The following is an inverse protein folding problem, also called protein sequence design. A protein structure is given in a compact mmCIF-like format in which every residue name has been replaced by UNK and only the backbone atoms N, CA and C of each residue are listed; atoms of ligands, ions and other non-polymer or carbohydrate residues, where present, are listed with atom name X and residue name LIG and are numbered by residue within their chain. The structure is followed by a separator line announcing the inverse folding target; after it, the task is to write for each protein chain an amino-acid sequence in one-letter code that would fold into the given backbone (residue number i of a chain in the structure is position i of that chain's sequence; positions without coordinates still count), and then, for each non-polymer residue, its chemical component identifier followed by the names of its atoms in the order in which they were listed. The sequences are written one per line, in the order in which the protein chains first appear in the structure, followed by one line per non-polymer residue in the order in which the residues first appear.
data_IF_542490849201
#
_entry.id   IF_542490849201
#
_cell.length_a   1.000
_cell.length_b   1.000
_cell.length_c   1.000
_cell.angle_alpha   90.00
_cell.angle_beta   90.00
_cell.angle_gamma   90.00
#
_symmetry.space_group_name_H-M   'P 1'
#
loop_
_entity.id
_entity.type
_entity.pdbx_description
1 polymer ?
#
# COMPACT_ATOMS: atom_id res chain seq x y z
N UNK A 1 2.61 11.08 16.74
CA UNK A 1 3.24 9.83 15.87
C UNK A 1 3.86 10.86 14.56
N UNK A 2 4.99 11.11 13.88
CA UNK A 2 4.83 11.81 12.66
C UNK A 2 4.75 10.91 11.74
N UNK A 3 4.67 11.48 10.82
CA UNK A 3 4.06 10.60 9.02
C UNK A 3 4.19 11.47 8.38
N UNK A 4 5.47 10.83 7.55
CA UNK A 4 6.27 11.01 6.41
C UNK A 4 5.14 10.12 5.04
N UNK A 5 4.85 10.85 4.19
CA UNK A 5 4.38 10.21 2.62
C UNK A 5 5.51 10.48 1.76
N UNK A 6 6.19 9.26 1.02
CA UNK A 6 7.30 9.35 -0.06
C UNK A 6 6.98 8.43 -0.90
N UNK A 7 7.66 8.52 -2.29
CA UNK A 7 7.07 8.11 -3.38
C UNK A 7 8.65 6.59 -3.65
N UNK A 8 8.71 5.40 -3.82
CA UNK A 8 9.89 4.71 -3.92
C UNK A 8 9.55 4.29 -5.39
N UNK A 9 9.84 5.01 -6.46
CA UNK A 9 9.95 4.84 -8.06
C UNK A 9 8.02 5.10 -8.39
N UNK A 10 8.07 4.63 -9.73
CA UNK A 10 6.64 5.03 -10.45
C UNK A 10 6.38 3.92 -11.35
N UNK A 11 5.30 3.99 -11.76
CA UNK A 11 5.01 3.13 -13.46
C UNK A 11 4.24 4.25 -14.10
N UNK A 12 3.87 3.69 -15.22
CA UNK A 12 3.35 4.27 -16.16
C UNK A 12 2.01 3.84 -16.17
N UNK A 13 1.11 4.41 -16.41
CA UNK A 13 -0.01 3.95 -17.20
C UNK A 13 -1.23 5.09 -18.13
N UNK A 14 -2.40 4.22 -18.74
CA UNK A 14 -3.08 5.37 -19.16
C UNK A 14 -4.15 5.51 -18.57
N UNK A 15 -4.62 7.02 -18.25
CA UNK A 15 -5.11 7.81 -17.37
C UNK A 15 -6.66 6.65 -17.50
N UNK A 16 -7.09 6.58 -19.16
CA UNK A 16 -8.61 6.36 -18.76
C UNK A 16 -8.65 4.93 -18.71
N UNK A 17 -7.42 4.00 -18.25
CA UNK A 17 -7.30 2.81 -17.63
C UNK A 17 -7.49 2.73 -16.15
N UNK A 18 -7.05 3.75 -15.85
CA UNK A 18 -6.72 4.04 -13.92
C UNK A 18 -8.25 4.48 -13.65
N UNK A 19 -8.93 5.29 -14.26
CA UNK A 19 -10.10 5.88 -13.99
C UNK A 19 -11.28 5.73 -14.63
N UNK A 20 -12.23 5.55 -14.71
CA UNK A 20 -13.43 5.55 -15.76
C UNK A 20 -13.86 7.10 -16.31
N UNK A 21 -13.87 7.13 -17.66
CA UNK A 21 -13.65 8.52 -18.10
C UNK A 21 -12.38 9.17 -18.01
N UNK A 22 -11.46 8.89 -17.88
CA UNK A 22 -10.38 9.36 -17.76
C UNK A 22 -9.64 9.96 -19.06
N UNK A 23 -8.53 10.58 -19.42
CA UNK A 23 -8.58 11.09 -20.65
C UNK A 23 -7.62 10.13 -21.14
N UNK A 24 -7.15 10.16 -22.95
CA UNK A 24 -6.02 9.70 -23.29
C UNK A 24 -4.72 10.03 -23.22
N UNK A 25 -4.15 9.81 -22.21
CA UNK A 25 -2.89 10.49 -21.65
C UNK A 25 -2.08 9.62 -20.72
N UNK A 26 -0.81 9.22 -20.83
CA UNK A 26 -0.29 8.86 -19.91
C UNK A 26 0.19 9.03 -18.48
N UNK A 27 -0.31 8.98 -17.50
CA UNK A 27 0.34 9.36 -16.11
C UNK A 27 0.99 8.74 -14.80
N UNK A 28 1.80 9.14 -14.34
CA UNK A 28 2.63 8.63 -13.50
C UNK A 28 1.50 7.95 -12.12
N UNK A 29 1.95 6.44 -11.74
CA UNK A 29 1.49 5.92 -10.95
C UNK A 29 2.87 5.84 -10.08
N UNK A 30 2.92 6.71 -9.05
CA UNK A 30 4.01 6.41 -7.75
C UNK A 30 3.71 5.16 -7.19
N UNK A 31 4.41 4.78 -6.67
CA UNK A 31 4.44 3.26 -5.59
C UNK A 31 5.12 4.28 -4.25
N UNK A 32 3.86 4.66 -2.93
CA UNK A 32 4.37 4.73 -2.35
C UNK A 32 3.92 4.22 -1.37
N UNK A 33 5.43 4.73 -0.20
CA UNK A 33 5.47 3.91 1.30
C UNK A 33 5.39 5.27 2.52
N UNK A 34 4.64 5.04 3.09
CA UNK A 34 4.55 5.78 4.59
C UNK A 34 5.76 5.33 5.82
N UNK A 35 6.21 6.17 5.98
CA UNK A 35 7.06 5.82 7.28
C UNK A 35 6.22 6.65 8.87
N UNK A 36 6.00 6.16 9.64
CA UNK A 36 5.61 6.37 11.05
C UNK A 36 6.55 6.72 11.78
N UNK A 37 6.96 7.53 12.80
CA UNK A 37 8.06 7.43 13.53
C UNK A 37 6.94 7.61 15.14
N UNK A 38 7.33 6.58 15.72
CA UNK A 38 6.21 6.63 16.64
C UNK A 38 6.90 7.12 18.19
N UNK A 39 6.40 7.57 19.09
CA UNK A 39 7.70 7.86 20.36
C UNK A 39 7.74 6.51 21.35
N UNK A 40 6.36 5.06 20.85
CA UNK A 40 6.98 3.80 21.88
C UNK A 40 7.28 2.85 20.68
N UNK A 41 7.28 2.94 19.38
CA UNK A 41 7.57 1.71 18.74
C UNK A 41 8.92 1.87 18.00
N UNK A 42 9.06 3.00 17.99
CA UNK A 42 10.04 2.93 17.00
C UNK A 42 9.62 3.66 15.52
N UNK A 43 10.70 3.70 14.75
CA UNK A 43 10.13 3.82 13.24
C UNK A 43 9.12 2.32 12.04
N UNK A 44 8.30 2.25 12.13
CA UNK A 44 8.04 1.73 11.13
C UNK A 44 6.95 2.24 9.83
N UNK A 45 6.86 1.28 8.37
CA UNK A 45 6.38 1.62 7.34
C UNK A 45 5.00 0.83 7.53
N UNK A 46 4.27 1.29 6.25
CA UNK A 46 3.25 1.34 5.50
C UNK A 46 3.86 0.53 4.07
N UNK A 47 3.43 -0.42 3.38
CA UNK A 47 4.21 -0.55 2.62
C UNK A 47 5.93 -0.45 2.42
N UNK A 48 6.40 -0.61 0.93
CA UNK A 48 7.20 -0.30 0.44
C UNK A 48 8.13 0.12 -0.60
N UNK A 49 7.04 -0.03 -1.74
CA UNK A 49 7.17 0.60 -2.78
C UNK A 49 8.32 0.03 -3.76
N UNK A 50 8.85 -0.10 -4.82
CA UNK A 50 9.60 0.17 -5.84
C UNK A 50 10.72 -0.45 -5.42
N UNK A 51 11.52 -1.18 -5.84
CA UNK A 51 13.40 -1.68 -5.66
C UNK A 51 13.87 -1.83 -6.88
N UNK A 52 15.05 -2.37 -7.07
CA UNK A 52 15.32 -2.54 -7.95
C UNK A 52 15.44 -4.36 -8.63
N UNK A 53 14.85 -4.93 -7.14
CA UNK A 53 15.09 -6.12 -7.09
C UNK A 53 13.48 -6.20 -8.18
N UNK A 54 12.93 -5.77 -8.21
CA UNK A 54 11.86 -5.86 -9.34
C UNK A 54 12.24 -6.14 -10.84
N UNK A 55 13.28 -5.23 -10.92
CA UNK A 55 14.00 -5.52 -12.15
C UNK A 55 14.35 -6.65 -12.38
N UNK A 56 15.44 -7.57 -11.78
CA UNK A 56 15.60 -8.42 -11.70
C UNK A 56 14.65 -9.88 -11.51
N UNK A 57 13.62 -9.62 -10.98
CA UNK A 57 12.59 -10.51 -10.76
C UNK A 57 11.84 -10.82 -11.70
N UNK A 58 11.76 -9.90 -12.92
CA UNK A 58 11.00 -9.52 -14.31
C UNK A 58 12.14 -9.74 -15.38
N UNK A 59 13.61 -9.84 -14.74
CA UNK A 59 14.51 -9.81 -16.34
C UNK A 59 13.87 -11.22 -17.28
N UNK A 60 13.20 -12.16 -16.96
CA UNK A 60 13.22 -13.57 -17.56
C UNK A 60 11.93 -13.63 -17.57
N UNK A 61 11.62 -14.09 -19.06
CA UNK A 61 9.74 -14.30 -19.14
C UNK A 61 9.32 -16.03 -18.12
N UNK A 62 8.75 -15.79 -17.87
CA UNK A 62 7.06 -15.11 -19.05
C UNK A 62 6.86 -13.78 -17.84
N UNK A 63 7.50 -13.71 -16.66
CA UNK A 63 7.30 -12.10 -15.65
C UNK A 63 7.58 -11.36 -16.26
N UNK A 64 8.99 -10.98 -17.15
CA UNK A 64 8.63 -10.16 -18.43
C UNK A 64 8.12 -9.33 -18.72
N UNK A 65 6.76 -9.97 -19.21
CA UNK A 65 5.77 -9.18 -19.45
C UNK A 65 5.02 -8.69 -18.51
N UNK A 66 4.87 -8.68 -17.34
CA UNK A 66 4.71 -7.80 -16.23
C UNK A 66 5.13 -6.30 -16.08
N UNK A 67 6.69 -6.34 -16.33
CA UNK A 67 7.90 -5.69 -16.46
C UNK A 67 7.39 -4.74 -17.87
N UNK A 68 6.71 -5.28 -19.00
CA UNK A 68 6.39 -4.74 -20.58
C UNK A 68 4.73 -3.94 -20.02
N UNK A 69 4.14 -4.16 -19.44
CA UNK A 69 2.69 -3.86 -19.19
C UNK A 69 2.91 -2.66 -17.80
N UNK A 70 3.92 -3.03 -17.37
CA UNK A 70 4.42 -2.28 -15.75
C UNK A 70 5.83 -0.93 -16.23
N UNK A 71 5.64 -0.48 -16.92
CA UNK A 71 6.69 0.32 -17.46
C UNK A 71 7.26 1.30 -16.51
N UNK A 72 8.17 0.18 -15.16
CA UNK A 72 8.83 1.33 -13.78
C UNK A 72 9.97 2.11 -13.93
N UNK A 73 9.86 3.41 -13.48
CA UNK A 73 10.95 4.06 -13.28
C UNK A 73 11.50 4.37 -12.14
N UNK A 74 12.73 3.94 -11.48
CA UNK A 74 13.11 4.05 -10.81
C UNK A 74 14.67 4.92 -10.25
N UNK A 75 15.35 5.52 -9.49
CA UNK A 75 16.30 6.03 -9.36
C UNK A 75 16.68 5.48 -8.00
N UNK A 76 17.78 5.61 -7.46
CA UNK A 76 18.63 5.25 -6.49
C UNK A 76 18.17 5.75 -5.04
N UNK A 77 17.81 7.13 -5.52
CA UNK A 77 17.39 8.17 -4.22
C UNK A 77 15.85 7.97 -3.74
N UNK A 78 15.17 7.06 -4.97
CA UNK A 78 13.55 6.97 -4.62
C UNK A 78 13.62 5.49 -3.91
N UNK A 79 15.00 4.63 -3.44
CA UNK A 79 14.68 3.09 -2.91
C UNK A 79 14.08 3.98 -0.93
N UNK A 80 13.82 2.88 -0.92
CA UNK A 80 13.35 3.23 0.69
C UNK A 80 14.49 3.35 1.26
N UNK A 81 15.97 2.61 1.20
CA UNK A 81 16.64 2.61 1.87
C UNK A 81 17.32 3.88 2.22
N UNK A 82 17.71 4.23 1.11
CA UNK A 82 17.99 5.83 0.82
C UNK A 82 17.31 6.87 1.44
N UNK A 83 16.20 6.93 1.37
CA UNK A 83 15.28 7.95 1.57
C UNK A 83 14.88 8.11 3.16
N UNK A 84 15.44 6.64 3.77
CA UNK A 84 15.29 6.10 5.31
C UNK A 84 16.56 6.92 6.04
N UNK A 85 17.71 7.38 5.06
CA UNK A 85 18.99 8.16 5.48
C UNK A 85 18.78 9.21 5.49
N UNK A 86 17.71 10.01 4.86
CA UNK A 86 16.87 11.34 5.18
C UNK A 86 16.45 11.98 6.50
N UNK A 87 15.87 10.85 7.22
CA UNK A 87 15.24 10.96 8.81
C UNK A 87 16.15 10.70 10.06
N UNK A 88 17.73 10.53 9.47
CA UNK A 88 18.98 10.12 10.03
C UNK A 88 18.36 8.18 10.57
N UNK A 89 17.73 7.55 9.85
CA UNK A 89 17.24 5.89 10.33
C UNK A 89 18.22 5.63 8.97
N UNK A 90 18.16 4.24 9.61
CA UNK A 90 18.96 3.08 9.24
C UNK A 90 17.79 1.71 8.72
N UNK A 91 17.70 1.09 7.65
CA UNK A 91 17.03 -0.04 7.58
C UNK A 91 17.11 -1.10 9.05
N UNK A 92 17.63 -1.10 9.83
CA UNK A 92 17.99 -2.00 11.08
C UNK A 92 17.08 -1.17 12.09
N UNK A 93 17.28 0.25 11.70
CA UNK A 93 15.87 1.18 12.82
C UNK A 93 14.29 0.55 12.87
N UNK A 94 13.77 -0.19 11.29
CA UNK A 94 12.64 -0.36 11.10
C UNK A 94 12.51 -1.21 11.50
N UNK A 95 11.18 -1.13 12.99
CA UNK A 95 10.72 -2.00 13.72
C UNK A 95 9.59 -2.97 13.16
N UNK A 96 9.12 -2.38 11.83
CA UNK A 96 7.54 -2.78 11.49
C UNK A 96 7.26 -2.20 10.17
N UNK A 97 6.86 -3.46 9.32
CA UNK A 97 6.12 -3.19 7.99
C UNK A 97 4.53 -3.74 7.98
N UNK A 98 3.39 -2.45 7.81
CA UNK A 98 2.58 -3.02 7.96
C UNK A 98 2.24 -3.23 6.00
N UNK A 99 1.81 -4.55 5.63
CA UNK A 99 1.72 -4.82 4.43
C UNK A 99 0.02 -5.01 3.98
N UNK A 100 -0.17 -3.59 3.03
CA UNK A 100 -1.50 -3.90 2.24
C UNK A 100 -1.86 -4.75 1.53
N UNK A 101 -1.15 -5.38 1.33
CA UNK A 101 -1.04 -6.52 0.46
C UNK A 101 0.07 -7.26 -0.46
N UNK A 102 -0.07 -8.01 -1.31
CA UNK A 102 1.59 -8.33 -1.60
C UNK A 102 1.41 -8.14 -3.03
N UNK A 103 1.65 -6.95 -3.68
CA UNK A 103 1.93 -6.85 -5.24
C UNK A 103 3.23 -6.38 -5.45
N UNK A 104 3.62 -6.27 -6.27
CA UNK A 104 5.11 -6.00 -6.46
C UNK A 104 6.00 -4.78 -5.91
N UNK A 105 5.31 -3.60 -6.04
CA UNK A 105 5.30 -2.24 -5.47
C UNK A 105 5.05 -1.75 -4.17
N UNK A 106 4.40 -2.68 -3.63
CA UNK A 106 4.13 -2.48 -2.22
C UNK A 106 4.96 -3.31 -1.29
N UNK A 107 5.79 -4.34 -1.81
CA UNK A 107 6.67 -5.22 -1.18
C UNK A 107 7.96 -5.35 -1.90
N UNK A 108 8.56 -4.79 -2.73
CA UNK A 108 10.12 -4.70 -3.35
C UNK A 108 11.21 -4.31 -2.57
N UNK A 109 10.87 -4.15 -1.31
CA UNK A 109 11.97 -3.55 -0.42
C UNK A 109 11.99 -4.42 0.69
N UNK A 110 11.33 -5.22 0.92
CA UNK A 110 11.25 -6.25 2.34
C UNK A 110 12.37 -6.91 2.54
N UNK A 111 13.07 -7.55 0.99
CA UNK A 111 14.53 -7.73 1.77
C UNK A 111 15.85 -7.38 2.33
N UNK A 112 15.37 -5.72 1.89
CA UNK A 112 16.52 -4.83 2.35
C UNK A 112 15.92 -4.50 4.13
N UNK A 113 14.71 -4.96 4.58
CA UNK A 113 14.42 -4.62 5.99
C UNK A 113 14.55 -5.71 6.70
N UNK A 114 15.57 -5.94 7.12
CA UNK A 114 16.32 -7.35 7.85
C UNK A 114 15.80 -7.59 8.72
N UNK A 115 15.17 -6.79 9.73
CA UNK A 115 15.20 -6.50 11.49
C UNK A 115 13.42 -6.10 11.47
N UNK A 116 13.01 -6.24 10.35
CA UNK A 116 11.38 -5.77 10.92
C UNK A 116 10.32 -6.82 10.78
N UNK A 117 9.60 -6.55 11.38
CA UNK A 117 8.44 -7.34 11.71
C UNK A 117 7.12 -7.31 10.68
N UNK A 118 7.31 -8.10 9.71
CA UNK A 118 6.31 -7.67 9.24
C UNK A 118 4.63 -8.26 9.36
N UNK A 119 3.60 -7.27 9.22
CA UNK A 119 2.07 -7.31 9.93
C UNK A 119 1.65 -7.37 8.74
N UNK A 120 0.13 -8.13 8.46
CA UNK A 120 -0.51 -8.27 7.25
C UNK A 120 -1.74 -9.12 7.53
N UNK A 121 -2.77 -9.00 6.57
CA UNK A 121 -3.70 -10.05 7.22
C UNK A 121 -3.95 -11.06 6.45
N UNK A 122 -4.23 -11.59 6.99
CA UNK A 122 -3.96 -13.76 6.97
C UNK A 122 -4.15 -14.22 5.88
N UNK A 123 -5.86 -13.35 4.61
CA UNK A 123 -5.95 -13.66 3.72
C UNK A 123 -5.09 -13.01 2.34
N UNK A 124 -4.14 -12.45 2.84
CA UNK A 124 -3.11 -11.33 2.08
C UNK A 124 -2.40 -12.63 1.32
N UNK A 125 -1.76 -13.57 2.12
CA UNK A 125 -0.80 -14.68 1.72
C UNK A 125 -0.49 -15.51 1.94
N UNK A 126 -2.02 -16.44 2.23
CA UNK A 126 -2.52 -17.71 2.55
C UNK A 126 -2.74 -18.19 1.16
N UNK A 127 -3.19 -17.44 -0.27
CA UNK A 127 -3.06 -18.60 -1.45
C UNK A 127 -1.78 -18.66 -1.90
N UNK A 128 -1.13 -16.99 -2.12
CA UNK A 128 0.27 -16.79 -2.09
C UNK A 128 1.22 -18.04 -1.84
N UNK A 129 1.32 -18.67 -1.06
CA UNK A 129 2.12 -19.39 -0.31
C UNK A 129 2.17 -21.19 -1.33
N UNK A 130 1.14 -20.81 -1.16
CA UNK A 130 0.57 -22.49 -2.15
C UNK A 130 0.56 -22.31 -4.31
N UNK A 131 0.46 -21.06 -4.14
CA UNK A 131 0.37 -20.64 -5.72
C UNK A 131 1.57 -21.04 -6.45
N UNK A 132 1.43 -21.31 -8.00
CA UNK A 132 2.13 -21.60 -8.71
C UNK A 132 2.79 -19.95 -9.49
N UNK A 133 4.03 -20.43 -10.55
CA UNK A 133 4.09 -19.21 -11.05
C UNK A 133 3.52 -18.77 -12.15
N UNK A 134 2.92 -19.25 -12.75
CA UNK A 134 1.51 -18.78 -13.64
C UNK A 134 0.49 -18.06 -12.92
N UNK A 135 0.25 -18.66 -11.24
CA UNK A 135 -0.98 -17.76 -10.78
C UNK A 135 -0.25 -16.42 -9.77
N UNK A 136 0.58 -16.58 -10.13
CA UNK A 136 1.82 -15.22 -9.03
C UNK A 136 1.89 -14.31 -10.07
N UNK A 137 1.95 -14.67 -11.27
CA UNK A 137 2.20 -13.45 -12.25
C UNK A 137 0.63 -13.06 -12.45
N UNK A 138 -0.25 -13.90 -12.73
CA UNK A 138 -1.96 -13.14 -12.53
C UNK A 138 -2.17 -12.51 -11.51
N UNK A 139 -1.64 -12.17 -10.30
CA UNK A 139 -1.96 -11.92 -8.91
C UNK A 139 -0.86 -10.54 -8.96
N UNK A 140 0.19 -10.00 -9.91
CA UNK A 140 0.72 -9.61 -9.85
C UNK A 140 2.15 -9.67 -8.74
N UNK A 141 1.68 -10.70 -8.21
CA UNK A 141 3.14 -10.71 -7.17
C UNK A 141 4.70 -11.80 -7.91
N UNK A 142 5.19 -11.20 -7.33
CA UNK A 142 7.13 -11.96 -7.14
C UNK A 142 7.77 -12.36 -6.01
N UNK A 143 7.56 -13.58 -6.27
CA UNK A 143 7.80 -14.76 -4.71
C UNK A 143 9.39 -13.82 -4.35
N UNK A 144 9.96 -13.54 -5.22
CA UNK A 144 11.37 -13.05 -4.43
C UNK A 144 12.03 -11.85 -4.17
N UNK A 145 10.69 -11.03 -4.38
CA UNK A 145 10.48 -10.43 -3.40
C UNK A 145 10.16 -10.69 -2.06
N UNK A 146 9.74 -11.87 -1.19
CA UNK A 146 9.64 -12.22 -0.02
C UNK A 146 10.70 -12.30 0.33
N UNK A 147 11.34 -12.04 1.69
CA UNK A 147 12.05 -12.78 2.06
C UNK A 147 12.50 -14.16 2.53
N UNK A 148 13.55 -14.96 2.31
CA UNK A 148 13.62 -16.33 2.72
C UNK A 148 13.38 -16.36 4.37
N UNK A 149 13.33 -15.70 4.81
CA UNK A 149 12.88 -15.55 6.47
C UNK A 149 12.00 -15.20 7.03
N UNK A 150 10.70 -14.23 6.02
CA UNK A 150 9.43 -13.89 6.06
C UNK A 150 8.48 -14.63 6.88
N UNK A 151 8.58 -15.89 7.11
CA UNK A 151 7.54 -16.67 8.11
C UNK A 151 7.98 -16.39 9.30
N UNK A 152 9.33 -16.35 9.52
CA UNK A 152 9.74 -16.26 11.18
C UNK A 152 9.92 -14.76 11.56
N UNK A 153 9.49 -13.85 10.69
CA UNK A 153 9.36 -12.52 10.76
C UNK A 153 7.78 -12.04 10.56
N UNK A 154 7.21 -13.08 9.72
CA UNK A 154 5.56 -12.19 9.96
C UNK A 154 4.78 -12.19 10.76
N UNK A 155 3.70 -11.24 10.98
CA UNK A 155 2.58 -11.67 12.37
C UNK A 155 1.43 -11.44 11.40
N UNK A 156 0.40 -12.83 11.59
CA UNK A 156 -0.59 -12.18 11.00
C UNK A 156 -1.38 -11.58 12.01
N UNK A 157 -2.25 -10.67 11.77
CA UNK A 157 -3.17 -9.81 12.31
C UNK A 157 -4.55 -10.93 12.89
N UNK A 158 -4.64 -11.27 14.03
CA UNK A 158 -6.09 -11.90 14.71
C UNK A 158 -7.24 -11.50 14.63
N UNK A 159 -7.80 -11.58 13.46
CA UNK A 159 -8.87 -11.22 12.72
C UNK A 159 -10.03 -12.22 13.38
N UNK A 160 -9.53 -12.29 14.93
CA UNK A 160 -10.80 -13.03 15.47
C UNK A 160 -11.16 -12.18 16.86
N UNK A 161 -10.32 -10.87 16.31
CA UNK A 161 -10.18 -10.53 17.97
C UNK A 161 -10.18 -8.55 17.22
N UNK A 162 -11.21 -8.31 16.39
CA UNK A 162 -11.78 -6.97 15.63
C UNK A 162 -12.12 -6.17 17.34
N UNK A 163 -11.60 -4.81 16.83
CA UNK A 163 -12.04 -3.91 17.87
C UNK A 163 -13.39 -3.04 17.28
N UNK A 164 -14.16 -2.76 17.68
CA UNK A 164 -15.28 -1.94 16.76
C UNK A 164 -14.85 -0.36 17.01
N UNK A 165 -15.24 0.05 15.98
CA UNK A 165 -14.64 1.41 15.77
C UNK A 165 -15.61 2.67 15.83
N UNK A 166 -15.59 4.00 16.10
CA UNK A 166 -16.29 4.87 16.49
C UNK A 166 -17.29 5.74 15.22
N UNK A 167 -18.03 6.20 15.32
CA UNK A 167 -18.50 7.23 14.46
C UNK A 167 -17.48 7.80 13.08
N UNK A 168 -16.37 8.53 14.14
CA UNK A 168 -15.32 8.65 13.55
C UNK A 168 -14.58 8.14 12.39
N UNK A 169 -15.43 6.77 11.97
CA UNK A 169 -14.41 5.70 10.81
C UNK A 169 -15.54 5.15 10.34
N UNK A 170 -16.67 5.48 10.56
CA UNK A 170 -17.94 5.09 9.76
C UNK A 170 -17.66 5.52 7.70
N UNK A 171 -18.14 4.35 7.45
CA UNK A 171 -18.88 3.39 7.50
C UNK A 171 -18.03 2.17 7.99
N UNK A 172 -16.77 2.52 8.26
CA UNK A 172 -15.86 0.93 8.85
C UNK A 172 -16.42 1.15 10.22
N UNK A 173 -17.26 0.01 10.41
CA UNK A 173 -17.31 -0.24 12.08
C UNK A 173 -16.36 -1.42 12.63
N UNK A 174 -15.69 -1.87 12.29
CA UNK A 174 -14.79 -3.05 12.68
C UNK A 174 -12.84 -2.66 12.34
N UNK A 175 -11.79 -2.66 12.62
CA UNK A 175 -10.86 -2.34 12.73
C UNK A 175 -10.06 -3.49 13.94
N UNK A 176 -8.72 -3.51 13.43
CA UNK A 176 -7.83 -4.24 14.05
C UNK A 176 -6.56 -3.59 14.57
N UNK A 177 -6.50 -3.19 16.07
CA UNK A 177 -5.13 -2.54 16.63
C UNK A 177 -3.96 -3.28 16.56
N UNK A 178 -3.49 -2.62 15.43
CA UNK A 178 -1.94 -3.64 15.09
C UNK A 178 -0.65 -3.35 15.88
N UNK A 179 -0.97 -2.35 17.00
CA UNK A 179 0.14 -1.82 17.79
C UNK A 179 -0.14 -2.27 19.45
N UNK A 180 -1.84 -2.47 20.01
CA UNK A 180 -2.12 -2.62 21.15
C UNK A 180 -2.57 -1.44 21.81
N UNK A 181 -2.23 -0.07 21.66
CA UNK A 181 -3.16 0.86 22.01
C UNK A 181 -3.28 2.63 21.28
N UNK A 182 -4.27 1.44 20.00
CA UNK A 182 -4.87 2.07 19.09
C UNK A 182 -4.59 3.52 18.34
N UNK A 183 -3.10 3.77 17.90
CA UNK A 183 -2.29 4.48 17.47
C UNK A 183 -2.70 4.27 15.89
N UNK A 184 -2.63 2.81 15.23
CA UNK A 184 -2.58 2.52 14.72
C UNK A 184 -3.57 1.71 13.96
N UNK A 185 -4.73 1.65 13.61
CA UNK A 185 -5.63 0.86 12.95
C UNK A 185 -5.77 0.05 12.09
N UNK A 186 -6.13 -1.13 11.41
CA UNK A 186 -5.91 -1.56 10.55
C UNK A 186 -7.12 -1.78 9.86
N UNK A 187 -8.01 -1.93 8.38
CA UNK A 187 -9.33 -2.49 8.22
C UNK A 187 -8.78 -3.07 7.49
N UNK A 188 -10.39 -4.10 6.42
CA UNK A 188 -10.37 -4.68 5.54
C UNK A 188 -10.69 -3.57 4.69
N UNK A 189 -10.10 -4.00 3.70
CA UNK A 189 -10.39 -2.90 1.69
C UNK A 189 -10.58 -3.81 0.67
N UNK A 190 -11.16 -4.57 0.69
CA UNK A 190 -11.91 -6.15 0.05
C UNK A 190 -11.58 -5.53 -1.29
N UNK A 191 -11.08 -6.33 -2.67
CA UNK A 191 -11.12 -6.30 -3.94
C UNK A 191 -10.49 -6.40 -5.25
N UNK A 192 -9.43 -5.51 -4.18
CA UNK A 192 -7.89 -5.09 -5.15
C UNK A 192 -7.48 -6.82 -5.30
N UNK A 193 -6.44 -6.74 -3.90
CA UNK A 193 -6.49 -7.94 -3.29
C UNK A 193 -6.72 -8.64 -2.53
N UNK A 194 -6.49 -10.41 -2.49
CA UNK A 194 -7.00 -10.87 -0.90
C UNK A 194 -6.03 -9.96 0.23
N UNK A 195 -7.06 -10.41 0.89
CA UNK A 195 -6.33 -9.47 2.16
C UNK A 195 -6.05 -8.17 2.42
N UNK A 196 -6.31 -7.38 1.69
CA UNK A 196 -6.32 -5.88 2.02
C UNK A 196 -6.36 -5.35 3.01
N UNK A 197 -5.64 -4.68 3.01
CA UNK A 197 -5.35 -3.66 4.31
C UNK A 197 -4.87 -1.96 4.21
N UNK A 198 -6.41 -1.51 4.32
CA UNK A 198 -5.49 -0.02 4.96
C UNK A 198 -5.29 -0.29 6.37
N UNK A 199 -4.94 1.32 6.70
CA UNK A 199 -4.94 1.96 7.92
C UNK A 199 -5.39 3.25 8.12
N UNK A 200 -5.57 3.00 9.07
CA UNK A 200 -5.75 4.69 10.28
C UNK A 200 -4.74 5.06 10.77
N UNK A 201 -4.08 6.29 10.61
CA UNK A 201 -3.12 6.38 11.69
C UNK A 201 -3.34 8.32 12.06
N UNK A 202 -3.18 8.79 12.94
CA UNK A 202 -3.29 10.13 13.90
C UNK A 202 -1.87 10.84 13.85
N UNK A 203 -0.96 11.71 13.26
CA UNK A 203 -0.27 12.69 12.98
C UNK A 203 0.16 12.88 14.68
N UNK A 204 1.16 13.81 15.14
CA UNK A 204 1.23 14.96 16.21
C UNK A 204 0.29 15.82 16.32
N UNK A 205 -0.30 16.23 15.18
CA UNK A 205 -1.31 17.47 15.34
C UNK A 205 -2.59 17.14 15.46
N UNK A 206 -3.00 15.50 15.39
CA UNK A 206 -4.07 15.52 15.39
C UNK A 206 -4.87 14.83 14.77
N UNK A 207 -3.69 15.17 13.28
CA UNK A 207 -4.63 14.93 12.02
C UNK A 207 -4.83 13.79 11.67
N UNK A 208 -5.94 12.94 10.78
CA UNK A 208 -6.26 11.95 10.28
C UNK A 208 -5.65 11.25 9.58
N UNK A 209 -5.01 10.77 9.30
CA UNK A 209 -4.41 9.75 8.09
C UNK A 209 -5.66 8.35 7.87
N UNK A 210 -5.66 8.00 6.70
CA UNK A 210 -6.15 6.78 6.03
C UNK A 210 -5.80 6.43 4.59
N UNK A 211 -4.61 5.34 4.96
CA UNK A 211 -3.69 4.82 3.96
C UNK A 211 -4.67 4.02 3.45
N UNK A 212 -5.18 4.03 2.09
CA UNK A 212 -6.35 3.09 1.72
C UNK A 212 -5.83 2.11 0.72
N UNK A 213 -4.19 2.16 0.66
CA UNK A 213 -3.55 1.61 -0.55
C UNK A 213 -4.30 1.48 -1.82
N UNK A 214 -4.43 0.14 -2.86
CA UNK A 214 -4.90 0.08 -3.78
C UNK A 214 -6.59 -0.78 -3.93
N UNK A 215 -7.15 -0.19 -2.66
CA UNK A 215 -8.80 -0.09 -2.93
C UNK A 215 -9.27 1.49 -3.32
N UNK A 216 -8.40 2.43 -3.71
CA UNK A 216 -8.41 3.06 -4.54
C UNK A 216 -7.03 3.73 -5.38
N UNK A 217 -6.82 3.69 -6.24
CA UNK A 217 -5.53 4.51 -7.08
C UNK A 217 -5.60 5.64 -6.83
N UNK A 218 -6.34 6.26 -7.22
CA UNK A 218 -6.50 8.05 -7.46
C UNK A 218 -7.37 8.44 -6.49
N UNK A 219 -7.37 9.84 -5.81
CA UNK A 219 -7.99 10.23 -5.16
C UNK A 219 -9.63 10.63 -5.44
N UNK A 220 -9.43 10.88 -7.13
CA UNK A 220 -10.74 11.27 -7.68
C UNK A 220 -11.39 10.18 -7.62
N UNK A 221 -10.78 8.95 -7.67
CA UNK A 221 -11.98 7.57 -7.68
C UNK A 221 -12.60 7.50 -6.64
N UNK A 222 -12.14 8.15 -5.58
CA UNK A 222 -12.83 8.36 -4.10
C UNK A 222 -13.71 9.45 -4.27
N UNK A 223 -13.33 11.01 -4.57
CA UNK A 223 -14.32 11.82 -4.58
C UNK A 223 -15.53 11.63 -5.48
N UNK A 224 -15.36 11.29 -6.94
CA UNK A 224 -16.38 11.16 -7.75
C UNK A 224 -16.80 9.66 -7.81
N UNK A 225 -16.70 8.86 -7.52
CA UNK A 225 -17.10 7.16 -6.87
C UNK A 225 -16.90 6.72 -8.13
N UNK A 226 -15.53 6.96 -8.85
CA UNK A 226 -15.30 6.33 -10.34
C UNK A 226 -14.38 5.35 -10.12
N UNK A 227 -14.49 4.20 -10.30
CA UNK A 227 -13.99 2.94 -10.36
C UNK A 227 -13.13 2.88 -11.80
N UNK A 228 -12.08 2.08 -11.72
CA UNK A 228 -10.84 2.07 -12.95
C UNK A 228 -11.67 1.40 -14.16
N UNK A 229 -11.02 1.59 -15.20
CA UNK A 229 -12.07 0.77 -16.79
C UNK A 229 -11.75 -0.71 -16.55
N UNK A 230 -12.99 -1.38 -16.48
CA UNK A 230 -13.49 -2.27 -17.18
C UNK A 230 -12.42 -3.20 -16.81
N UNK A 231 -11.60 -3.30 -17.83
CA UNK A 231 -9.89 -4.13 -17.96
C UNK A 231 -9.28 -4.55 -16.71
N UNK A 232 -9.37 -3.49 -15.86
CA UNK A 232 -8.57 -3.43 -14.17
C UNK A 232 -9.29 -4.76 -14.21
N UNK A 233 -10.25 -4.72 -14.14
CA UNK A 233 -10.95 -6.03 -13.83
C UNK A 233 -10.53 -7.25 -13.13
N UNK A 234 -9.22 -7.65 -14.33
CA UNK A 234 -8.56 -8.67 -14.80
C UNK A 234 -7.53 -8.88 -13.52
N UNK A 235 -7.22 -8.06 -12.70
CA UNK A 235 -5.89 -7.26 -11.96
C UNK A 235 -6.92 -7.74 -10.62
N UNK A 236 -8.10 -7.97 -10.20
CA UNK A 236 -8.81 -7.49 -9.17
C UNK A 236 -8.92 -8.76 -8.79
N UNK A 237 -9.01 -9.25 -7.61
CA UNK A 237 -9.44 -10.64 -6.65
C UNK A 237 -10.73 -10.68 -6.54
N UNK A 238 -11.61 -9.54 -6.46
CA UNK A 238 -12.63 -9.83 -6.84
C UNK A 238 -13.31 -8.14 -6.76
N UNK A 239 -13.55 -8.13 -8.00
CA UNK A 239 -14.36 -6.51 -8.71
C UNK A 239 -15.67 -6.39 -7.87
N UNK A 240 -16.37 -6.95 -7.37
CA UNK A 240 -17.84 -6.63 -7.34
C UNK A 240 -17.24 -5.75 -5.42
N UNK A 241 -16.71 -6.63 -4.79
CA UNK A 241 -16.15 -6.33 -3.28
C UNK A 241 -15.39 -4.89 -3.68
N UNK A 242 -14.66 -4.72 -4.48
CA UNK A 242 -13.31 -3.83 -5.13
C UNK A 242 -14.85 -2.31 -5.41
N UNK A 243 -15.73 -2.55 -6.26
CA UNK A 243 -16.81 -1.28 -6.00
C UNK A 243 -17.65 -1.12 -5.01
N UNK A 244 -17.82 -2.20 -4.05
CA UNK A 244 -18.37 -2.01 -2.51
C UNK A 244 -17.39 -0.87 -1.78
N UNK A 245 -15.94 -1.28 -1.79
CA UNK A 245 -14.88 -0.62 -0.73
C UNK A 245 -15.12 0.67 -1.63
N UNK A 246 -14.90 0.90 -3.00
CA UNK A 246 -15.06 2.63 -3.35
C UNK A 246 -15.98 3.04 -2.79
N UNK A 247 -17.34 2.73 -2.65
CA UNK A 247 -18.08 3.23 -2.41
C UNK A 247 -18.36 3.66 -0.89
N UNK A 248 -17.91 2.47 -0.03
CA UNK A 248 -16.97 2.82 1.24
C UNK A 248 -16.30 4.20 1.59
N UNK A 249 -15.31 4.04 0.59
CA UNK A 249 -14.53 5.10 0.53
C UNK A 249 -15.00 6.29 0.34
N UNK A 250 -16.08 6.47 -0.52
CA UNK A 250 -16.62 7.56 -0.76
C UNK A 250 -17.46 8.34 -0.13
N UNK A 251 -18.46 7.26 0.36
CA UNK A 251 -19.11 7.77 1.76
C UNK A 251 -18.40 8.02 2.96
N UNK A 252 -17.44 7.42 3.23
CA UNK A 252 -15.88 8.12 3.92
C UNK A 252 -15.59 9.78 3.87
N UNK A 253 -15.48 9.53 2.20
CA UNK A 253 -14.82 11.12 2.03
C UNK A 253 -16.02 12.23 2.21
N UNK A 254 -17.35 11.91 2.17
CA UNK A 254 -18.31 12.83 2.28
C UNK A 254 -18.63 13.15 3.23
N UNK A 255 -18.38 12.35 4.61
CA UNK A 255 -18.59 12.28 5.98
C UNK A 255 -17.57 12.80 6.81
N UNK A 256 -16.53 12.68 6.56
CA UNK A 256 -15.13 13.05 6.91
C UNK A 256 -14.32 14.27 6.50
N UNK A 257 -14.44 15.34 6.34
CA UNK A 257 -13.62 16.33 5.17
C UNK A 257 -12.37 16.28 5.79
N UNK A 258 -11.81 16.20 7.09
CA UNK A 258 -11.01 16.76 7.32
C UNK A 258 -10.03 15.47 7.60
N UNK A 259 -9.96 14.05 7.08
CA UNK A 259 -9.57 12.83 7.20
C UNK A 259 -8.65 12.99 5.64
N UNK A 260 -7.38 12.96 6.13
CA UNK A 260 -6.39 13.10 4.70
C UNK A 260 -6.91 11.69 4.44
N UNK A 261 -7.19 11.03 3.36
CA UNK A 261 -7.15 9.72 2.02
C UNK A 261 -6.04 9.92 1.51
N UNK A 262 -5.42 8.50 1.71
CA UNK A 262 -4.05 8.68 0.91
C UNK A 262 -3.99 7.29 0.14
N UNK A 263 -4.35 7.56 -1.56
CA UNK A 263 -4.02 6.26 -2.23
C UNK A 263 -2.85 5.95 -2.76
N UNK A 264 -2.37 4.66 -2.63
CA UNK A 264 -1.06 4.26 -3.05
C UNK A 264 -0.62 4.53 -4.68
N UNK A 265 -1.06 5.12 -5.69
CA UNK A 265 -0.76 5.93 -6.61
C UNK A 265 -1.13 7.32 -7.00
N UNK A 266 -1.55 7.98 -5.99
CA UNK A 266 -2.06 9.13 -6.43
C UNK A 266 -1.04 10.54 -6.58
N UNK A 267 -0.35 10.50 -7.58
CA UNK A 267 1.04 11.47 -8.22
C UNK A 267 0.27 13.10 -6.66
N UNK A 268 -0.57 13.17 -6.86
CA UNK A 268 -1.12 14.53 -6.39
C UNK A 268 -1.36 14.53 -5.14
N UNK A 269 -1.52 13.58 -4.59
CA UNK A 269 -2.04 13.33 -2.99
C UNK A 269 -0.45 12.93 -2.37
N UNK A 270 0.08 12.50 -3.03
CA UNK A 270 1.73 12.17 -2.44
C UNK A 270 2.95 13.63 -2.68
N UNK A 271 2.90 14.32 -3.52
CA UNK A 271 3.28 15.55 -3.60
C UNK A 271 2.72 16.52 -2.79
N UNK A 272 1.60 16.57 -2.65
CA UNK A 272 1.02 17.46 -1.47
C UNK A 272 1.05 17.41 -0.05
N UNK A 273 1.40 15.73 0.07
CA UNK A 273 2.02 15.37 1.58
C UNK A 273 3.46 14.95 1.61
N UNK A 274 4.44 15.48 0.44
CA UNK A 274 5.93 14.69 0.75
C UNK A 274 6.52 16.14 1.20
N UNK A 275 6.84 15.70 2.64
CA UNK A 275 7.45 16.09 3.51
C UNK A 275 8.93 16.04 3.76
N UNK A 276 9.50 16.92 2.50
CA UNK A 276 11.33 16.39 2.45
C UNK A 276 11.73 16.85 3.56
N UNK A 277 12.82 15.83 4.25
CA UNK A 277 13.60 16.68 5.58
C UNK A 277 14.49 17.66 4.89
N UNK A 278 14.18 18.76 5.84
CA UNK A 278 15.16 20.28 6.11
C UNK A 278 16.57 19.84 5.25
N UNK A 279 16.73 20.34 4.81
CA UNK A 279 18.11 19.78 3.31
C UNK A 279 18.98 20.44 4.72
#
# INVERSE_FOLDING_TARGET
MKINILPAGYCTAPEHLAIQGGRWRTIHFPAMFALFRHPKFGAMLFDTGYSYRFFDETKKFPRRIYRWMTPVHLREEDLVVNQLAGFDLKPADVTRVFISHFHADHIASLPDLAWSRFVYLPHAFSRLRHSTPSQDLKRAFLRGLVPSDFDSRSREVDVTKPILLSEEYAPFNTGYDLLGDESIIGVELPGHADGQMGVFARDDNGKLFFFVADAAWLKRSVVDNRPPHKMANLLFSDPEAYRQTLGDLHSYYLTHPDTIIVPSHCEETIRSLENKPAR
#
